data_IF_880387155512
#
_entry.id   IF_880387155512
#
_cell.length_a   1.000
_cell.length_b   1.000
_cell.length_c   1.000
_cell.angle_alpha   90.00
_cell.angle_beta   90.00
_cell.angle_gamma   90.00
#
_symmetry.space_group_name_H-M   'P 1'
#
loop_
_entity.id
_entity.type
_entity.pdbx_description
1 polymer ?
#
# COMPACT_ATOMS: atom_id res chain seq x y z
N UNK A 1 -52.82 29.94 28.18
CA UNK A 1 -51.84 30.93 28.08
C UNK A 1 -51.16 30.31 26.78
N UNK A 2 -50.86 29.93 25.58
CA UNK A 2 -49.79 29.09 24.73
C UNK A 2 -49.09 28.14 25.20
N UNK A 3 -49.74 26.92 24.49
CA UNK A 3 -49.04 25.88 23.75
C UNK A 3 -47.95 26.00 23.04
N UNK A 4 -46.63 26.03 23.48
CA UNK A 4 -45.77 25.87 22.43
C UNK A 4 -45.71 24.78 21.53
N UNK A 5 -46.17 24.69 20.54
CA UNK A 5 -46.36 23.37 19.51
C UNK A 5 -44.43 23.79 19.04
N UNK A 6 -44.11 22.90 18.99
CA UNK A 6 -42.68 22.70 18.42
C UNK A 6 -42.68 21.95 17.24
N UNK A 7 -42.41 22.79 15.64
CA UNK A 7 -42.21 21.58 14.83
C UNK A 7 -40.98 20.93 15.14
N UNK A 8 -41.17 19.52 14.21
CA UNK A 8 -39.56 18.69 14.06
C UNK A 8 -39.20 19.62 12.51
N UNK A 9 -38.17 20.07 12.87
CA UNK A 9 -37.21 20.57 11.97
C UNK A 9 -36.76 18.92 11.13
N UNK A 10 -37.28 19.07 9.90
CA UNK A 10 -37.01 18.25 8.55
C UNK A 10 -35.57 17.93 8.52
N UNK A 11 -34.92 16.72 8.97
CA UNK A 11 -33.71 16.37 8.95
C UNK A 11 -33.36 16.55 7.32
N UNK A 12 -32.36 17.45 6.93
CA UNK A 12 -32.30 17.21 5.64
C UNK A 12 -31.12 15.77 5.39
N UNK A 13 -32.45 15.26 4.51
CA UNK A 13 -31.41 13.93 3.54
C UNK A 13 -29.98 14.81 3.00
N UNK A 14 -29.06 14.54 3.58
CA UNK A 14 -27.51 14.17 3.22
C UNK A 14 -27.39 12.87 2.21
N UNK A 15 -27.99 13.19 1.26
CA UNK A 15 -27.55 12.14 -0.23
C UNK A 15 -26.04 11.67 0.17
N UNK A 16 -26.11 10.42 0.90
CA UNK A 16 -24.88 9.82 0.28
C UNK A 16 -25.11 9.34 -0.55
N UNK A 17 -23.93 10.36 -1.34
CA UNK A 17 -22.50 9.40 -2.78
C UNK A 17 -22.78 7.80 -2.96
N UNK A 18 -24.03 7.50 -3.32
CA UNK A 18 -23.72 5.79 -3.18
C UNK A 18 -22.71 5.74 -4.09
N UNK A 19 -21.97 5.00 -3.36
CA UNK A 19 -20.29 4.64 -3.92
C UNK A 19 -21.40 3.29 -4.63
N UNK A 20 -20.26 3.33 -6.04
CA UNK A 20 -20.45 2.16 -6.66
C UNK A 20 -20.34 0.75 -5.70
N UNK A 21 -21.03 -0.09 -5.87
CA UNK A 21 -21.37 -2.00 -5.62
C UNK A 21 -20.16 -2.24 -5.85
N UNK A 22 -18.88 -2.77 -4.98
CA UNK A 22 -17.68 -3.41 -5.57
C UNK A 22 -17.78 -4.62 -6.74
N UNK A 23 -19.05 -5.16 -6.98
CA UNK A 23 -19.29 -5.75 -8.24
C UNK A 23 -18.97 -4.98 -9.99
N UNK A 24 -19.17 -3.50 -9.39
CA UNK A 24 -19.02 -2.71 -10.56
C UNK A 24 -17.43 -2.40 -11.37
N UNK A 25 -16.61 -2.83 -10.73
CA UNK A 25 -15.24 -3.11 -11.00
C UNK A 25 -15.16 -4.23 -11.87
N UNK A 26 -15.66 -5.57 -11.17
CA UNK A 26 -15.83 -6.85 -11.59
C UNK A 26 -16.27 -6.83 -13.32
N UNK A 27 -17.55 -6.03 -13.36
CA UNK A 27 -18.25 -5.66 -14.34
C UNK A 27 -17.25 -4.84 -15.42
N UNK A 28 -16.47 -4.16 -15.29
CA UNK A 28 -15.79 -3.48 -15.90
C UNK A 28 -14.53 -4.19 -17.09
N UNK A 29 -14.33 -4.15 -15.50
CA UNK A 29 -12.81 -5.43 -15.98
C UNK A 29 -13.64 -7.09 -17.49
N UNK A 30 -14.72 -7.07 -16.70
CA UNK A 30 -15.15 -8.34 -17.82
C UNK A 30 -15.62 -7.74 -18.94
N UNK A 31 -16.19 -6.23 -19.17
CA UNK A 31 -16.88 -5.44 -19.99
C UNK A 31 -15.64 -5.65 -21.42
N UNK A 32 -13.93 -4.96 -20.71
CA UNK A 32 -12.80 -4.58 -21.44
C UNK A 32 -12.27 -6.31 -21.86
N UNK A 33 -12.31 -7.28 -21.12
CA UNK A 33 -11.75 -8.09 -21.60
C UNK A 33 -12.83 -9.25 -22.87
N UNK A 34 -14.28 -8.71 -22.44
CA UNK A 34 -15.20 -9.59 -23.70
C UNK A 34 -14.99 -8.25 -24.91
N UNK A 35 -14.72 -7.44 -24.79
CA UNK A 35 -14.25 -6.44 -26.61
C UNK A 35 -12.87 -6.55 -27.03
N UNK A 36 -12.09 -7.42 -26.41
CA UNK A 36 -11.13 -7.95 -26.84
C UNK A 36 -11.33 -9.60 -27.06
N UNK A 37 -11.79 -10.42 -26.53
CA UNK A 37 -11.83 -11.72 -27.11
C UNK A 37 -13.53 -12.14 -27.84
N UNK A 38 -14.40 -11.01 -27.54
CA UNK A 38 -15.30 -11.60 -28.55
C UNK A 38 -14.92 -11.11 -30.29
N UNK A 39 -14.32 -10.26 -30.43
CA UNK A 39 -14.13 -10.19 -32.07
C UNK A 39 -13.18 -11.40 -32.60
N UNK A 40 -12.51 -11.90 -31.78
CA UNK A 40 -12.06 -13.33 -32.59
C UNK A 40 -13.08 -14.38 -32.47
N UNK A 41 -14.11 -14.35 -31.53
CA UNK A 41 -15.07 -15.56 -31.49
C UNK A 41 -15.82 -15.38 -32.43
N UNK A 42 -15.96 -14.18 -33.10
CA UNK A 42 -17.12 -13.80 -34.03
C UNK A 42 -16.51 -13.74 -35.72
N UNK A 43 -15.42 -13.60 -35.91
CA UNK A 43 -14.59 -13.65 -36.54
C UNK A 43 -13.80 -15.33 -37.55
N UNK A 44 -14.95 -16.12 -36.81
CA UNK A 44 -14.11 -17.52 -37.94
C UNK A 44 -14.60 -17.73 -39.33
N UNK A 45 -13.32 -17.58 -39.78
CA UNK A 45 -13.76 -17.67 -41.53
C UNK A 45 -14.52 -19.32 -42.00
N UNK A 46 -16.07 -18.98 -42.18
CA UNK A 46 -16.59 -20.19 -42.47
C UNK A 46 -16.10 -20.63 -43.51
N UNK A 47 -15.57 -21.25 -44.47
CA UNK A 47 -15.43 -22.20 -45.29
C UNK A 47 -13.97 -23.55 -45.40
N UNK A 48 -13.82 -24.16 -45.80
CA UNK A 48 -12.67 -25.38 -46.11
C UNK A 48 -11.82 -24.31 -46.90
N UNK A 49 -10.62 -24.37 -46.21
CA UNK A 49 -9.55 -23.60 -46.30
C UNK A 49 -8.54 -24.55 -47.61
N UNK A 50 -8.20 -23.95 -48.80
CA UNK A 50 -7.48 -24.67 -50.04
C UNK A 50 -6.79 -23.93 -50.86
N UNK A 51 -5.31 -24.52 -50.97
CA UNK A 51 -4.75 -23.23 -51.64
C UNK A 51 -4.76 -22.92 -53.26
N UNK A 52 -4.52 -21.75 -53.96
CA UNK A 52 -5.26 -21.50 -55.00
C UNK A 52 -4.63 -22.51 -56.12
N UNK A 53 -3.26 -23.44 -56.34
CA UNK A 53 -3.24 -24.05 -56.95
C UNK A 53 -4.82 -25.25 -56.98
N UNK A 54 -5.07 -25.90 -55.66
CA UNK A 54 -6.44 -26.90 -55.16
C UNK A 54 -7.38 -26.25 -56.34
N UNK A 55 -7.60 -24.99 -55.32
CA UNK A 55 -8.70 -24.23 -56.08
C UNK A 55 -8.92 -24.20 -57.74
N UNK A 56 -7.63 -24.18 -58.38
CA UNK A 56 -7.87 -24.32 -60.17
C UNK A 56 -7.93 -25.59 -60.70
N UNK A 57 -7.04 -26.81 -59.53
CA UNK A 57 -7.76 -27.84 -59.65
C UNK A 57 -8.84 -28.35 -59.69
N UNK A 58 -9.96 -27.63 -58.37
CA UNK A 58 -11.41 -28.30 -58.54
C UNK A 58 -12.14 -27.25 -59.56
N UNK A 59 -11.47 -26.17 -60.46
CA UNK A 59 -12.16 -25.52 -61.34
C UNK A 59 -11.91 -26.10 -62.78
N UNK A 60 -11.06 -27.23 -62.46
CA UNK A 60 -10.73 -27.80 -63.67
C UNK A 60 -10.99 -28.78 -63.72
N UNK A 61 -11.54 -29.73 -62.74
CA UNK A 61 -12.57 -30.87 -62.66
C UNK A 61 -14.16 -30.49 -62.91
N UNK A 62 -14.70 -29.28 -62.70
CA UNK A 62 -15.71 -28.67 -62.94
C UNK A 62 -16.67 -28.33 -61.88
N UNK A 63 -15.61 -28.91 -60.25
CA UNK A 63 -16.75 -28.81 -59.32
C UNK A 63 -17.37 -27.59 -58.62
N UNK A 64 -16.81 -26.12 -59.58
CA UNK A 64 -16.94 -24.75 -58.66
C UNK A 64 -18.04 -24.32 -59.73
N UNK A 65 -18.86 -23.54 -59.29
CA UNK A 65 -20.13 -22.74 -59.79
C UNK A 65 -19.96 -21.31 -59.84
N UNK A 66 -19.28 -21.03 -59.06
CA UNK A 66 -19.07 -19.49 -58.50
C UNK A 66 -17.94 -18.93 -57.79
N UNK A 67 -17.57 -17.50 -58.16
CA UNK A 67 -15.46 -17.38 -57.82
C UNK A 67 -16.28 -16.08 -57.58
N UNK A 68 -15.97 -15.30 -56.10
CA UNK A 68 -16.09 -13.91 -55.34
C UNK A 68 -14.59 -13.84 -55.04
N UNK A 69 -13.81 -12.53 -55.73
CA UNK A 69 -12.44 -12.48 -55.80
C UNK A 69 -12.77 -11.04 -54.96
N UNK A 70 -11.74 -11.23 -54.07
CA UNK A 70 -11.96 -9.84 -53.41
C UNK A 70 -10.63 -9.07 -53.47
N UNK A 71 -10.52 -8.02 -54.33
CA UNK A 71 -9.35 -7.40 -54.92
C UNK A 71 -8.47 -6.30 -54.05
N UNK A 72 -8.57 -6.45 -53.07
CA UNK A 72 -7.75 -5.98 -51.85
C UNK A 72 -6.95 -6.78 -51.10
N UNK A 73 -7.37 -7.70 -50.77
CA UNK A 73 -6.82 -8.67 -49.82
C UNK A 73 -6.26 -10.31 -50.75
N UNK A 74 -6.53 -10.32 -52.07
CA UNK A 74 -6.69 -11.48 -52.86
C UNK A 74 -7.38 -12.71 -51.96
N UNK A 75 -8.37 -12.69 -51.25
CA UNK A 75 -9.04 -13.36 -50.38
C UNK A 75 -10.21 -14.00 -51.62
N UNK A 76 -10.33 -15.23 -52.22
CA UNK A 76 -11.01 -15.61 -52.93
C UNK A 76 -11.95 -16.58 -52.36
N UNK A 77 -13.14 -16.71 -52.40
CA UNK A 77 -14.04 -17.31 -51.67
C UNK A 77 -15.01 -18.09 -53.20
N UNK A 78 -14.55 -19.05 -53.17
CA UNK A 78 -15.50 -20.48 -54.06
C UNK A 78 -16.76 -20.90 -53.78
N UNK A 79 -17.43 -21.47 -54.49
CA UNK A 79 -18.86 -22.00 -54.06
C UNK A 79 -19.05 -22.94 -54.95
N UNK A 80 -18.87 -24.33 -54.25
CA UNK A 80 -18.91 -25.55 -55.46
C UNK A 80 -20.62 -25.77 -55.44
N UNK A 81 -20.32 -26.71 -56.69
CA UNK A 81 -21.95 -27.29 -57.13
C UNK A 81 -22.35 -27.97 -55.91
N UNK A 82 -21.59 -28.93 -55.21
CA UNK A 82 -22.31 -29.33 -54.12
C UNK A 82 -22.78 -28.35 -52.64
N UNK A 83 -22.57 -27.38 -52.66
CA UNK A 83 -22.67 -25.98 -51.88
C UNK A 83 -21.87 -26.08 -50.67
N UNK A 84 -20.56 -26.63 -51.10
CA UNK A 84 -18.98 -26.49 -50.01
C UNK A 84 -18.61 -24.92 -50.51
N UNK A 85 -19.00 -24.12 -49.98
CA UNK A 85 -17.08 -22.93 -49.53
C UNK A 85 -16.14 -23.30 -49.71
N UNK A 86 -15.41 -23.00 -50.48
CA UNK A 86 -13.99 -22.84 -50.19
C UNK A 86 -13.26 -21.32 -50.22
N UNK A 87 -12.40 -21.41 -49.40
CA UNK A 87 -11.59 -19.90 -49.04
C UNK A 87 -9.82 -20.26 -49.56
N UNK A 88 -9.76 -19.67 -50.30
CA UNK A 88 -8.52 -19.63 -50.97
C UNK A 88 -7.63 -18.35 -50.91
N UNK A 89 -6.52 -18.16 -50.62
CA UNK A 89 -5.58 -16.57 -51.14
C UNK A 89 -4.75 -17.07 -52.31
N UNK A 90 -5.16 -16.56 -53.18
CA UNK A 90 -4.82 -15.70 -54.26
C UNK A 90 -4.15 -14.51 -54.84
N UNK A 91 -3.45 -14.66 -56.24
CA UNK A 91 -2.89 -13.05 -56.80
C UNK A 91 -3.91 -12.40 -56.62
N UNK A 92 -3.85 -10.89 -56.35
CA UNK A 92 -4.41 -9.83 -56.23
C UNK A 92 -4.96 -9.89 -57.53
N UNK A 93 -4.40 -9.60 -58.81
CA UNK A 93 -4.92 -9.52 -60.13
C UNK A 93 -4.61 -11.00 -60.53
N UNK A 94 -5.51 -11.78 -60.99
CA UNK A 94 -5.60 -12.98 -61.46
C UNK A 94 -5.24 -13.12 -63.25
N UNK A 95 -4.13 -14.00 -63.23
CA UNK A 95 -3.64 -13.98 -64.18
C UNK A 95 -4.13 -14.73 -65.64
N UNK A 96 -4.18 -13.84 -66.88
CA UNK A 96 -5.36 -13.78 -67.76
C UNK A 96 -5.39 -15.52 -68.21
N UNK A 97 -3.94 -16.09 -67.88
CA UNK A 97 -4.66 -17.81 -68.28
C UNK A 97 -5.75 -18.33 -67.21
N UNK A 98 -5.72 -17.50 -66.18
CA UNK A 98 -6.87 -18.20 -65.05
C UNK A 98 -8.18 -17.99 -65.08
N UNK A 99 -8.40 -16.45 -66.01
CA UNK A 99 -9.30 -15.66 -66.17
C UNK A 99 -9.93 -16.35 -67.57
N UNK A 100 -9.24 -17.09 -68.37
CA UNK A 100 -9.90 -17.95 -69.93
C UNK A 100 -10.14 -19.12 -69.66
N UNK A 101 -9.56 -20.25 -68.46
CA UNK A 101 -9.97 -20.84 -68.13
C UNK A 101 -11.36 -20.86 -67.30
N UNK A 102 -11.84 -19.75 -66.12
CA UNK A 102 -12.98 -19.64 -66.06
C UNK A 102 -13.69 -19.12 -66.61
N UNK A 103 -13.68 -18.49 -67.87
CA UNK A 103 -14.59 -18.14 -68.82
C UNK A 103 -14.96 -19.19 -69.42
N UNK A 104 -14.18 -20.22 -70.02
CA UNK A 104 -14.39 -21.33 -70.63
C UNK A 104 -14.66 -22.15 -69.96
N UNK A 105 -15.17 -22.39 -68.84
CA UNK A 105 -15.84 -23.36 -68.01
C UNK A 105 -17.19 -22.56 -68.05
N UNK A 106 -17.71 -21.56 -67.97
CA UNK A 106 -18.88 -20.30 -68.02
C UNK A 106 -18.95 -20.19 -66.48
N UNK A 107 -18.10 -20.25 -65.42
CA UNK A 107 -18.18 -19.45 -64.10
C UNK A 107 -18.26 -18.58 -63.69
N UNK A 108 -19.58 -17.54 -63.07
CA UNK A 108 -19.61 -16.60 -62.60
C UNK A 108 -18.79 -16.07 -61.61
N UNK A 109 -17.66 -15.43 -62.51
CA UNK A 109 -16.96 -14.15 -61.53
C UNK A 109 -16.81 -12.54 -61.16
N UNK A 110 -17.36 -12.80 -59.59
CA UNK A 110 -17.58 -11.73 -59.20
C UNK A 110 -16.59 -10.60 -58.67
N UNK A 111 -16.17 -9.38 -58.90
CA UNK A 111 -14.78 -9.19 -58.30
C UNK A 111 -15.88 -7.67 -57.11
N UNK A 112 -15.58 -7.74 -55.97
CA UNK A 112 -15.97 -7.26 -54.72
C UNK A 112 -14.97 -6.12 -53.96
N UNK A 113 -15.30 -5.18 -54.18
CA UNK A 113 -14.20 -4.33 -53.45
C UNK A 113 -14.57 -3.99 -52.31
N UNK A 114 -14.40 -4.23 -51.04
CA UNK A 114 -14.76 -4.28 -49.75
C UNK A 114 -14.14 -3.07 -49.37
N UNK A 115 -15.34 -1.48 -49.46
CA UNK A 115 -14.98 -0.49 -49.04
C UNK A 115 -14.83 -0.31 -47.30
N UNK A 116 -13.78 -1.08 -46.48
CA UNK A 116 -13.58 -0.66 -45.00
C UNK A 116 -13.44 0.65 -44.75
N UNK A 117 -14.19 0.94 -43.82
CA UNK A 117 -14.00 2.55 -43.55
C UNK A 117 -13.23 2.65 -42.98
N UNK A 118 -11.87 3.53 -42.91
CA UNK A 118 -10.33 3.08 -42.00
C UNK A 118 -11.15 3.53 -40.72
N UNK A 119 -11.53 4.66 -40.68
CA UNK A 119 -12.50 5.07 -39.28
C UNK A 119 -13.31 3.96 -38.13
N UNK A 120 -13.96 2.87 -38.74
CA UNK A 120 -14.95 1.61 -38.25
C UNK A 120 -13.59 1.02 -37.93
N UNK A 121 -12.78 0.60 -38.65
CA UNK A 121 -11.78 -0.49 -38.50
C UNK A 121 -10.54 -0.20 -37.07
N UNK A 122 -10.70 1.27 -36.97
CA UNK A 122 -9.51 1.39 -35.91
C UNK A 122 -10.57 1.50 -34.63
N UNK A 123 -11.76 1.84 -34.33
CA UNK A 123 -12.85 1.71 -33.74
C UNK A 123 -12.62 0.72 -32.40
N UNK A 124 -12.48 -0.81 -32.99
CA UNK A 124 -12.17 -1.82 -32.00
C UNK A 124 -11.05 -2.04 -31.08
N UNK A 125 -10.27 -1.27 -31.61
CA UNK A 125 -8.43 -1.44 -31.21
C UNK A 125 -8.25 0.05 -30.11
N UNK A 126 -9.28 0.83 -30.69
CA UNK A 126 -8.99 2.30 -29.40
C UNK A 126 -10.13 1.79 -28.72
N UNK A 127 -11.37 1.49 -28.28
CA UNK A 127 -11.97 1.28 -27.19
C UNK A 127 -11.29 0.66 -26.15
N UNK A 128 -10.82 -0.24 -25.72
CA UNK A 128 -9.83 -0.83 -24.59
C UNK A 128 -8.64 0.27 -23.85
N UNK A 129 -8.30 1.02 -24.65
CA UNK A 129 -7.56 2.13 -24.39
C UNK A 129 -8.51 2.99 -23.52
N UNK A 130 -9.10 3.64 -24.61
CA UNK A 130 -10.22 4.69 -24.13
C UNK A 130 -11.11 3.86 -22.25
N UNK A 131 -11.16 3.02 -22.50
CA UNK A 131 -11.85 2.45 -21.00
C UNK A 131 -11.13 2.38 -20.04
N UNK A 132 -9.64 1.84 -20.45
CA UNK A 132 -8.34 2.01 -19.59
C UNK A 132 -8.11 3.45 -19.26
N UNK A 133 -7.83 4.20 -20.03
CA UNK A 133 -7.89 5.73 -19.63
C UNK A 133 -8.99 6.13 -18.73
N UNK A 134 -10.46 6.35 -19.36
CA UNK A 134 -11.52 6.39 -18.25
C UNK A 134 -11.47 6.11 -17.03
N UNK A 135 -11.14 4.71 -17.02
CA UNK A 135 -11.08 3.95 -15.59
C UNK A 135 -9.82 4.31 -14.61
N UNK A 136 -8.42 5.09 -15.28
CA UNK A 136 -7.93 5.43 -14.80
C UNK A 136 -7.91 6.94 -14.17
N UNK A 137 -8.76 7.73 -15.09
CA UNK A 137 -8.98 9.11 -14.57
C UNK A 137 -10.10 9.20 -13.53
N UNK A 138 -10.93 8.02 -13.54
CA UNK A 138 -11.98 8.28 -12.85
C UNK A 138 -11.71 7.55 -11.23
N UNK A 139 -10.54 6.30 -11.18
CA UNK A 139 -9.68 6.15 -9.99
C UNK A 139 -9.00 7.25 -9.32
N UNK A 140 -8.60 7.50 -10.03
CA UNK A 140 -7.26 9.02 -9.48
C UNK A 140 -8.30 10.66 -9.01
N UNK A 141 -9.88 10.45 -9.61
CA UNK A 141 -10.77 11.40 -8.87
C UNK A 141 -11.09 10.61 -7.31
N UNK A 142 -11.16 9.33 -7.22
CA UNK A 142 -11.57 8.93 -6.18
C UNK A 142 -10.56 8.54 -5.44
N UNK A 143 -8.96 8.09 -5.68
CA UNK A 143 -7.78 8.08 -5.14
C UNK A 143 -7.77 9.17 -3.86
N UNK A 144 -8.00 10.39 -4.60
CA UNK A 144 -7.39 11.51 -3.54
C UNK A 144 -8.26 11.35 -2.23
N UNK A 145 -10.03 10.90 -1.95
CA UNK A 145 -10.16 10.57 -0.49
C UNK A 145 -9.67 9.70 -0.03
N UNK A 146 -9.07 8.31 -0.37
CA UNK A 146 -8.41 7.35 0.50
C UNK A 146 -6.87 7.75 0.64
N UNK A 147 -6.13 8.92 -0.07
CA UNK A 147 -4.74 8.99 -0.05
C UNK A 147 -4.46 9.25 1.82
N UNK A 148 -5.41 10.03 1.77
CA UNK A 148 -5.54 10.80 3.50
C UNK A 148 -4.76 9.27 4.73
N UNK A 149 -5.52 8.41 4.66
CA UNK A 149 -5.48 6.80 4.98
C UNK A 149 -4.46 5.82 4.89
N UNK A 150 -3.42 5.72 4.10
CA UNK A 150 -2.33 5.46 3.59
C UNK A 150 -0.82 6.40 4.24
N UNK A 151 -0.89 7.42 4.81
CA UNK A 151 -0.35 8.61 5.06
C UNK A 151 -0.51 8.24 6.89
N UNK A 152 -1.55 7.67 7.12
CA UNK A 152 -1.80 7.02 8.58
C UNK A 152 -0.94 5.93 8.96
N UNK A 153 -0.62 5.14 8.29
CA UNK A 153 0.37 3.74 8.65
C UNK A 153 1.34 4.26 9.27
N UNK A 154 1.79 5.32 9.58
CA UNK A 154 2.94 5.94 10.20
C UNK A 154 2.67 6.43 11.77
N UNK A 155 1.22 6.21 11.92
CA UNK A 155 0.49 7.08 13.59
C UNK A 155 -0.31 6.40 14.37
N UNK A 156 -0.04 4.64 14.44
CA UNK A 156 -0.28 4.11 15.37
C UNK A 156 0.53 4.09 16.11
N UNK A 157 0.41 5.53 17.31
CA UNK A 157 0.77 5.81 18.14
C UNK A 157 0.43 5.02 19.26
N UNK A 158 0.59 3.13 19.68
CA UNK A 158 0.56 2.88 20.62
C UNK A 158 2.14 3.24 21.47
N UNK A 159 1.68 4.08 22.78
CA UNK A 159 2.48 4.58 23.61
C UNK A 159 3.22 3.83 23.94
N UNK A 160 4.63 3.46 23.58
CA UNK A 160 5.30 2.38 23.43
C UNK A 160 6.34 2.81 25.13
N UNK A 161 5.76 3.66 26.10
CA UNK A 161 5.70 3.52 27.24
C UNK A 161 4.51 3.51 27.91
N UNK A 162 4.43 3.15 29.70
CA UNK A 162 3.43 3.07 30.38
C UNK A 162 3.57 4.11 31.12
N UNK A 163 2.04 5.20 31.42
CA UNK A 163 2.54 6.25 32.63
C UNK A 163 1.32 5.69 33.68
N UNK A 164 2.16 5.20 34.78
CA UNK A 164 1.68 5.29 36.20
C UNK A 164 2.16 6.19 37.68
N UNK A 165 1.05 6.21 38.29
CA UNK A 165 1.38 6.74 39.55
C UNK A 165 1.75 5.68 40.71
N UNK A 166 2.92 5.13 40.54
CA UNK A 166 2.77 3.62 42.18
C UNK A 166 2.34 4.17 43.26
N UNK A 167 1.68 3.39 43.78
CA UNK A 167 1.30 3.96 45.35
C UNK A 167 2.57 2.69 46.07
N UNK A 168 3.57 2.11 45.41
CA UNK A 168 4.68 1.35 46.16
C UNK A 168 5.52 2.12 46.86
N UNK A 169 6.39 2.27 48.12
CA UNK A 169 6.64 2.57 48.68
C UNK A 169 8.14 2.01 49.38
N UNK A 170 9.06 2.49 49.94
CA UNK A 170 10.19 2.06 50.49
C UNK A 170 10.15 0.98 51.31
N UNK A 171 8.87 0.58 52.31
CA UNK A 171 8.37 0.15 53.26
C UNK A 171 7.93 -1.67 52.22
N UNK A 172 7.92 -1.28 51.53
CA UNK A 172 7.10 -2.68 50.09
C UNK A 172 8.75 -3.32 50.22
N UNK A 173 10.05 -3.20 50.28
CA UNK A 173 11.01 -3.55 49.80
C UNK A 173 11.84 -4.10 51.11
N UNK A 174 12.23 -5.57 50.93
CA UNK A 174 13.15 -5.86 52.12
C UNK A 174 14.68 -5.60 52.13
N UNK A 175 15.42 -5.00 52.88
CA UNK A 175 16.68 -4.91 52.47
C UNK A 175 17.17 -3.38 52.06
N UNK A 176 18.58 -3.68 51.58
CA UNK A 176 18.98 -2.58 50.46
C UNK A 176 19.19 -1.43 51.11
N UNK A 177 19.92 -1.72 52.52
CA UNK A 177 19.39 -0.47 53.43
C UNK A 177 20.52 1.23 52.84
N UNK A 178 21.66 0.00 52.29
CA UNK A 178 22.43 1.32 51.39
C UNK A 178 22.29 1.80 49.89
N UNK A 179 21.46 1.15 49.36
CA UNK A 179 21.28 1.43 48.32
C UNK A 179 19.58 2.81 48.74
N UNK A 180 18.93 1.75 49.39
CA UNK A 180 17.62 3.00 49.81
C UNK A 180 18.32 4.52 50.18
N UNK A 181 19.04 4.52 51.02
CA UNK A 181 19.75 5.67 51.49
C UNK A 181 20.42 6.60 50.42
N UNK A 182 20.75 6.23 49.39
CA UNK A 182 21.19 6.90 48.26
C UNK A 182 19.82 6.78 47.25
N UNK A 183 19.10 6.32 47.07
CA UNK A 183 18.41 7.07 46.47
C UNK A 183 17.43 7.35 47.27
N UNK A 184 17.06 7.86 48.49
CA UNK A 184 16.33 8.72 49.04
C UNK A 184 16.70 9.97 48.90
N UNK A 185 17.95 9.96 48.71
CA UNK A 185 18.77 11.57 47.95
C UNK A 185 18.07 12.11 47.07
N UNK A 186 17.56 11.42 46.12
CA UNK A 186 17.15 11.67 44.66
C UNK A 186 15.49 11.57 45.04
N UNK A 187 14.98 10.70 45.98
CA UNK A 187 13.27 11.33 46.28
C UNK A 187 13.47 12.59 47.10
N UNK A 188 14.19 13.19 48.22
CA UNK A 188 14.34 14.35 48.55
C UNK A 188 14.53 15.58 47.69
N UNK A 189 15.19 15.20 46.40
CA UNK A 189 15.38 15.98 45.61
C UNK A 189 14.34 16.50 44.68
N UNK A 190 13.34 15.05 44.45
CA UNK A 190 12.39 15.85 43.74
C UNK A 190 11.33 16.68 44.83
N UNK A 191 11.20 15.91 45.91
CA UNK A 191 9.91 16.34 46.65
C UNK A 191 10.61 18.13 47.55
N UNK A 192 11.44 18.09 47.10
CA UNK A 192 12.16 19.95 47.71
C UNK A 192 13.28 20.51 46.68
N UNK A 193 12.70 20.44 45.46
CA UNK A 193 14.74 21.09 44.42
C UNK A 193 14.86 22.57 44.89
N UNK A 194 14.07 23.33 45.02
CA UNK A 194 14.16 24.65 45.76
C UNK A 194 15.31 24.50 46.90
N UNK A 195 15.13 23.67 47.73
CA UNK A 195 16.31 23.55 48.97
C UNK A 195 17.93 23.38 48.28
N UNK A 196 17.82 22.51 47.01
CA UNK A 196 18.85 22.21 46.82
C UNK A 196 19.82 23.31 45.65
N UNK A 197 18.50 23.44 45.21
CA UNK A 197 19.16 24.48 44.09
C UNK A 197 19.68 26.03 45.08
N UNK A 198 19.10 26.25 46.02
CA UNK A 198 19.47 27.45 47.06
C UNK A 198 21.00 27.14 47.57
N UNK A 199 21.60 25.94 47.83
CA UNK A 199 22.81 25.41 47.82
C UNK A 199 24.20 25.64 46.44
N UNK A 200 23.04 25.31 45.55
CA UNK A 200 24.39 25.36 43.85
C UNK A 200 24.18 23.50 43.73
N UNK A 201 23.57 22.91 44.40
CA UNK A 201 23.69 21.19 44.26
C UNK A 201 23.36 21.18 43.09
N UNK A 202 24.19 19.91 42.33
CA UNK A 202 23.57 19.79 40.80
C UNK A 202 22.91 18.37 41.00
N UNK A 203 21.51 18.05 40.47
CA UNK A 203 20.89 17.19 40.35
C UNK A 203 21.05 16.15 39.56
N UNK A 204 21.40 14.89 40.63
CA UNK A 204 22.02 13.67 39.53
C UNK A 204 20.77 13.17 38.41
N UNK A 205 21.54 13.75 37.40
CA UNK A 205 20.99 13.36 35.65
C UNK A 205 20.42 11.78 35.90
N UNK A 206 20.85 10.66 36.12
CA UNK A 206 20.11 9.40 36.17
C UNK A 206 20.94 8.60 37.58
N UNK A 207 20.23 7.30 37.20
CA UNK A 207 20.91 6.41 38.45
C UNK A 207 21.02 4.69 37.37
N UNK A 208 22.05 4.20 37.33
CA UNK A 208 21.82 2.82 36.98
C UNK A 208 22.11 2.05 38.21
N UNK A 209 21.06 1.05 37.86
CA UNK A 209 20.93 -0.28 38.94
C UNK A 209 21.34 -1.33 38.29
N UNK A 210 22.70 -1.94 38.51
CA UNK A 210 23.32 -3.03 38.15
C UNK A 210 22.86 -4.17 39.09
N UNK A 211 22.45 -5.39 38.59
CA UNK A 211 22.41 -6.54 39.48
C UNK A 211 22.05 -7.76 38.78
N UNK A 212 21.86 -8.76 38.86
CA UNK A 212 21.09 -10.32 38.39
C UNK A 212 19.67 -10.02 38.25
N UNK A 213 18.92 -10.75 37.65
CA UNK A 213 17.38 -10.94 37.30
C UNK A 213 17.09 -11.46 38.67
N UNK A 214 15.71 -10.68 39.03
CA UNK A 214 14.64 -10.81 39.76
C UNK A 214 15.45 -10.07 41.19
N UNK A 215 16.46 -9.31 41.23
CA UNK A 215 16.85 -8.28 42.64
C UNK A 215 15.67 -7.40 42.92
N UNK A 216 14.74 -7.46 42.18
CA UNK A 216 13.76 -5.96 42.34
C UNK A 216 14.16 -4.33 42.29
N UNK A 217 15.10 -4.66 40.98
CA UNK A 217 15.09 -2.99 40.20
C UNK A 217 14.47 -2.62 39.80
N UNK A 218 13.37 -2.95 39.60
CA UNK A 218 12.29 -2.18 38.77
C UNK A 218 11.73 -2.03 39.90
N UNK A 219 11.33 -3.02 41.14
CA UNK A 219 10.30 -2.49 42.30
C UNK A 219 11.38 -1.15 43.06
N UNK A 220 12.66 -1.16 43.31
CA UNK A 220 13.26 -0.28 43.61
C UNK A 220 12.75 1.25 42.71
N UNK A 221 12.92 0.88 41.76
CA UNK A 221 12.68 2.50 40.77
C UNK A 221 11.06 2.92 41.16
N UNK A 222 10.02 1.78 40.74
CA UNK A 222 9.01 2.10 41.27
C UNK A 222 8.63 2.94 42.82
N UNK A 223 9.50 2.10 43.56
CA UNK A 223 8.75 2.65 45.05
C UNK A 223 10.10 3.98 45.05
N UNK A 224 10.91 4.74 44.29
CA UNK A 224 11.28 6.13 44.42
C UNK A 224 10.46 7.18 43.95
N UNK A 225 9.10 6.77 42.67
CA UNK A 225 8.24 7.13 41.92
C UNK A 225 7.07 7.37 43.20
N UNK A 226 6.79 6.16 43.90
CA UNK A 226 5.73 6.18 45.11
C UNK A 226 6.11 6.93 46.25
N UNK A 227 7.24 6.98 46.58
CA UNK A 227 8.00 7.87 47.65
C UNK A 227 7.88 9.26 47.28
N UNK A 228 8.50 9.51 46.28
CA UNK A 228 8.55 11.11 45.80
C UNK A 228 7.19 11.71 44.69
N UNK A 229 5.77 10.70 45.07
CA UNK A 229 4.72 11.63 44.76
C UNK A 229 4.60 11.94 42.88
N UNK A 230 5.54 11.52 42.29
CA UNK A 230 5.62 11.43 41.08
C UNK A 230 5.02 10.70 39.73
N UNK A 231 4.66 11.00 38.46
CA UNK A 231 4.38 9.99 37.44
C UNK A 231 5.90 8.98 37.42
N UNK A 232 5.95 7.66 36.87
CA UNK A 232 6.37 6.64 36.11
C UNK A 232 6.31 6.57 35.23
N UNK A 233 7.29 6.77 34.32
CA UNK A 233 7.47 6.13 32.50
C UNK A 233 8.12 5.19 32.81
N UNK A 234 7.56 3.76 32.20
CA UNK A 234 8.35 2.76 32.22
C UNK A 234 8.26 2.01 30.58
N UNK A 235 9.34 2.45 30.00
CA UNK A 235 9.74 1.23 28.86
C UNK A 235 11.04 0.76 29.22
N UNK A 236 11.04 -0.58 27.99
CA UNK A 236 12.18 -1.49 28.03
C UNK A 236 12.81 -0.85 26.82
N UNK A 237 14.37 -1.17 27.13
CA UNK A 237 15.35 -0.60 25.79
C UNK A 237 15.11 -1.41 24.88
N UNK A 238 14.80 -2.35 24.17
CA UNK A 238 14.37 -3.33 23.30
C UNK A 238 13.05 -2.78 22.87
N UNK A 239 12.31 -1.85 23.27
CA UNK A 239 11.15 -0.85 22.28
C UNK A 239 11.66 -0.39 21.42
N UNK A 240 13.12 0.25 21.96
CA UNK A 240 13.48 1.41 20.95
C UNK A 240 14.45 0.90 19.48
N UNK A 241 14.23 -0.57 19.45
CA UNK A 241 15.37 -1.55 18.38
C UNK A 241 14.46 -1.87 17.35
N UNK A 242 13.83 -1.06 16.29
CA UNK A 242 12.86 -1.42 15.46
C UNK A 242 13.73 -1.55 13.83
N UNK A 243 12.96 -2.32 12.90
CA UNK A 243 13.19 -2.47 11.81
C UNK A 243 13.60 -1.19 10.82
N UNK A 244 12.72 -0.76 11.26
CA UNK A 244 12.66 1.07 10.37
C UNK A 244 13.60 1.75 11.27
N UNK A 245 14.63 2.57 10.23
CA UNK A 245 15.97 3.48 10.87
C UNK A 245 15.07 4.82 11.07
N UNK A 246 15.30 5.18 12.51
CA UNK A 246 14.90 6.59 12.80
C UNK A 246 13.89 6.13 14.18
N UNK A 247 12.92 5.22 13.76
CA UNK A 247 11.96 5.01 14.53
C UNK A 247 12.12 4.79 15.99
N UNK A 248 13.20 4.64 16.79
CA UNK A 248 14.00 4.69 17.94
C UNK A 248 14.36 5.58 18.43
N UNK A 249 14.85 6.55 17.48
CA UNK A 249 15.64 8.07 17.72
C UNK A 249 14.12 9.05 18.00
N UNK A 250 13.23 8.61 17.34
CA UNK A 250 11.69 9.51 17.46
C UNK A 250 11.07 9.33 19.06
N UNK A 251 11.20 7.72 18.84
CA UNK A 251 10.44 7.47 20.23
C UNK A 251 11.33 7.84 21.87
N UNK A 252 12.36 8.06 21.85
CA UNK A 252 13.38 9.14 22.46
C UNK A 252 12.55 10.13 23.05
N UNK A 253 12.47 10.90 21.24
CA UNK A 253 12.25 12.41 21.49
C UNK A 253 11.01 12.61 22.57
N UNK A 254 9.43 11.80 22.05
CA UNK A 254 8.66 11.51 22.32
C UNK A 254 8.60 11.35 23.66
N UNK A 255 9.28 9.90 24.27
CA UNK A 255 9.30 10.12 25.69
C UNK A 255 9.72 11.15 26.28
N UNK A 256 10.76 11.98 25.99
CA UNK A 256 11.51 12.84 26.83
C UNK A 256 10.30 13.95 26.52
N UNK A 257 10.05 14.62 25.88
CA UNK A 257 8.65 15.79 25.63
C UNK A 257 7.50 15.14 26.55
N UNK A 258 7.45 14.32 26.70
CA UNK A 258 6.08 13.30 27.44
C UNK A 258 6.27 13.75 28.62
N UNK A 259 7.72 13.53 28.96
CA UNK A 259 8.15 13.54 30.22
C UNK A 259 8.73 15.21 31.21
N UNK A 260 8.58 15.74 30.21
CA UNK A 260 8.80 17.66 30.29
C UNK A 260 7.40 18.51 30.73
N UNK A 261 5.93 17.25 29.76
CA UNK A 261 5.13 18.26 30.10
C UNK A 261 4.59 17.86 31.41
N UNK A 262 4.50 16.72 31.76
CA UNK A 262 4.51 16.71 32.89
C UNK A 262 5.12 16.86 34.39
N UNK A 263 6.28 17.90 33.70
CA UNK A 263 7.04 18.70 35.29
C UNK A 263 7.92 17.69 35.85
N UNK A 264 7.68 17.38 36.82
CA UNK A 264 8.35 16.16 37.58
C UNK A 264 8.28 14.82 37.50
N UNK A 265 8.83 14.13 36.98
CA UNK A 265 8.41 12.80 36.50
C UNK A 265 9.79 11.59 36.69
N UNK A 266 9.51 10.50 36.86
CA UNK A 266 10.49 9.79 36.62
C UNK A 266 10.62 8.38 35.40
N UNK A 267 11.56 8.71 34.63
CA UNK A 267 12.09 7.71 33.24
C UNK A 267 12.38 6.28 33.53
N UNK A 268 11.65 5.18 34.32
CA UNK A 268 12.63 3.86 33.82
C UNK A 268 12.44 3.00 32.37
N UNK A 269 13.66 3.28 32.14
CA UNK A 269 14.23 2.44 31.06
C UNK A 269 14.70 0.83 31.66
N UNK A 270 14.07 -0.49 30.96
CA UNK A 270 14.72 -1.51 31.82
C UNK A 270 15.64 -2.15 30.59
N UNK A 271 16.37 -2.76 30.84
CA UNK A 271 17.08 -3.63 29.20
C UNK A 271 17.91 -2.59 28.67
N UNK A 272 18.03 -1.42 29.54
CA UNK A 272 19.34 -0.57 28.58
C UNK A 272 20.43 -0.91 28.08
N UNK A 273 20.87 -2.09 28.00
CA UNK A 273 21.99 -2.62 27.51
C UNK A 273 21.49 -3.08 26.26
N UNK A 274 20.68 -3.45 25.98
CA UNK A 274 20.27 -3.58 24.53
C UNK A 274 20.57 -2.24 23.64
N UNK A 275 20.29 -0.71 23.67
CA UNK A 275 20.49 0.26 23.30
C UNK A 275 22.00 0.40 23.79
N UNK A 276 22.68 0.35 24.72
CA UNK A 276 24.11 0.74 24.79
C UNK A 276 24.89 -0.08 24.19
N UNK A 277 24.79 -1.29 23.51
CA UNK A 277 26.05 -2.26 23.53
C UNK A 277 26.87 -1.75 21.91
N UNK A 278 28.10 -0.99 22.17
CA UNK A 278 28.93 -1.10 21.19
C UNK A 278 29.35 -2.01 20.35
N UNK A 279 29.24 -2.31 18.96
CA UNK A 279 29.24 -3.15 18.27
C UNK A 279 30.73 -3.15 17.33
N UNK A 280 31.95 -3.31 17.57
CA UNK A 280 32.80 -3.59 16.62
C UNK A 280 32.52 -3.58 15.60
N UNK A 281 33.84 -2.83 14.76
CA UNK A 281 33.46 -2.39 13.26
C UNK A 281 33.20 -3.82 12.26
N UNK A 282 32.26 -3.92 11.90
CA UNK A 282 31.72 -4.77 10.77
C UNK A 282 30.94 -3.99 9.70
N UNK A 283 31.55 -4.08 9.00
CA UNK A 283 30.83 -3.33 7.36
C UNK A 283 29.61 -4.40 7.18
N UNK A 284 28.65 -3.46 7.42
CA UNK A 284 27.17 -3.69 7.08
C UNK A 284 26.11 -2.95 7.81
N UNK A 285 25.52 -2.10 7.05
CA UNK A 285 24.58 -1.07 7.33
C UNK A 285 23.02 -1.28 8.29
N UNK A 286 23.60 -2.31 9.43
CA UNK A 286 22.42 -2.53 10.38
C UNK A 286 22.94 -1.81 11.62
N UNK A 287 23.92 -0.75 12.00
CA UNK A 287 24.37 -0.09 13.03
C UNK A 287 23.84 1.09 13.33
N UNK A 288 23.43 1.69 12.17
CA UNK A 288 22.84 3.31 12.14
C UNK A 288 22.06 3.42 13.01
N UNK A 289 20.71 2.74 13.36
CA UNK A 289 19.56 2.74 13.79
C UNK A 289 19.52 2.84 15.66
N UNK A 290 20.37 2.10 16.06
CA UNK A 290 21.20 1.70 17.77
C UNK A 290 21.87 2.96 17.79
N UNK A 291 23.00 3.31 17.33
CA UNK A 291 23.69 4.55 17.61
C UNK A 291 23.54 5.65 17.70
N UNK A 292 22.37 6.06 16.12
CA UNK A 292 21.19 7.07 16.18
C UNK A 292 20.55 7.13 17.81
N UNK A 293 19.71 5.81 17.71
CA UNK A 293 18.79 6.09 18.87
C UNK A 293 19.77 6.54 20.48
N UNK A 294 20.89 6.03 20.74
CA UNK A 294 21.67 5.61 22.11
C UNK A 294 22.31 7.77 22.45
N UNK A 295 22.61 8.32 20.80
CA UNK A 295 23.02 9.59 20.69
C UNK A 295 21.68 10.11 21.07
N UNK A 296 20.63 10.25 20.62
CA UNK A 296 19.65 10.55 20.81
C UNK A 296 18.98 10.70 22.83
N UNK A 297 19.30 9.68 23.37
CA UNK A 297 18.88 9.56 24.54
C UNK A 297 19.94 10.48 25.26
N UNK A 298 21.59 10.19 24.76
CA UNK A 298 22.42 11.23 25.49
C UNK A 298 21.95 12.54 25.13
N UNK A 299 21.73 13.22 23.93
CA UNK A 299 20.92 14.49 24.10
C UNK A 299 20.48 14.57 24.62
N UNK A 300 19.21 13.92 24.85
CA UNK A 300 17.84 14.30 25.77
C UNK A 300 18.78 14.21 27.14
N UNK A 301 19.51 13.67 27.79
CA UNK A 301 19.92 13.43 29.10
C UNK A 301 20.72 14.65 29.26
N UNK A 302 21.70 15.20 28.21
CA UNK A 302 22.29 16.76 28.50
C UNK A 302 21.22 17.70 28.49
N UNK A 303 20.12 17.61 27.52
CA UNK A 303 19.71 18.93 27.46
C UNK A 303 18.43 19.13 28.46
N UNK A 304 18.58 18.60 29.87
CA UNK A 304 18.34 18.68 31.42
C UNK A 304 18.77 19.78 31.76
N UNK A 305 19.10 21.09 30.99
CA UNK A 305 19.69 22.03 32.06
C UNK A 305 18.50 22.75 32.52
N UNK A 306 18.82 22.79 34.48
CA UNK A 306 18.23 23.07 35.44
C UNK A 306 17.64 24.54 35.03
N UNK A 307 16.48 24.93 34.53
CA UNK A 307 15.41 25.88 34.87
C UNK A 307 15.47 26.66 36.55
#
# INVERSE_FOLDING_TARGET
MASETQEPESEGTEGRREGWPRWSIWMLIALVLASVIVPGLINRESGTAIDYSGLIDEVTDGRIDSIVVTNQTGDIRAEAIDGTTYTSKGPIELPETDLQLLRDRNIDVEFRTEKSNPFLSFLPILLPFVLIIGLFWWMQRRAQGQMSGIMSIGRSKARTYTTERPDTGFDDIAGYKGVKQEITEVVDFLKEPERFAAVGARIPKGVLLVGPPGTGKTLIARAVAGEAGVPFLSVTGSDFMEMFVGVGASRVRDLFQTARKLGRAIIFIDEIDSIGRKRGAGVGGGHDEREQTLNQMLAEMDGFEAT
#
